data_IF_800710828162
#
_entry.id   IF_800710828162
#
_cell.length_a   1.000
_cell.length_b   1.000
_cell.length_c   1.000
_cell.angle_alpha   90.00
_cell.angle_beta   90.00
_cell.angle_gamma   90.00
#
_symmetry.space_group_name_H-M   'P 1'
#
loop_
_entity.id
_entity.type
_entity.pdbx_description
1 polymer ?
#
# COMPACT_ATOMS: atom_id res chain seq x y z
N UNK A 1 -8.25 -10.54 -0.20
CA UNK A 1 -9.50 -9.91 -1.29
C UNK A 1 -9.80 -11.30 -1.04
N UNK A 2 -11.42 -10.92 -1.55
CA UNK A 2 -12.69 -12.14 -1.87
C UNK A 2 -12.60 -11.56 -2.92
N UNK A 3 -13.45 -12.44 -3.61
CA UNK A 3 -14.14 -12.73 -4.60
C UNK A 3 -15.37 -13.50 -4.81
N UNK A 4 -16.45 -12.80 -5.19
CA UNK A 4 -17.47 -14.38 -5.05
C UNK A 4 -19.42 -13.64 -5.82
N UNK A 5 -20.33 -13.82 -5.09
CA UNK A 5 -21.38 -13.46 -5.96
C UNK A 5 -21.58 -12.84 -3.98
N UNK A 6 -22.26 -11.75 -4.30
CA UNK A 6 -22.56 -10.53 -3.30
C UNK A 6 -23.25 -10.99 -2.12
N UNK A 7 -24.15 -12.60 -2.33
CA UNK A 7 -25.09 -13.04 -1.00
C UNK A 7 -23.63 -13.35 -0.26
N UNK A 8 -23.06 -14.47 -1.18
CA UNK A 8 -21.71 -14.95 -0.60
C UNK A 8 -20.86 -14.59 0.07
N UNK A 9 -20.56 -12.60 0.14
CA UNK A 9 -19.68 -11.91 0.60
C UNK A 9 -20.22 -11.65 1.82
N UNK A 10 -21.67 -11.39 1.59
CA UNK A 10 -22.50 -11.09 2.53
C UNK A 10 -21.98 -11.80 3.79
N UNK A 11 -22.34 -13.27 3.66
CA UNK A 11 -22.39 -14.41 4.58
C UNK A 11 -21.22 -14.59 5.15
N UNK A 12 -19.83 -14.50 4.20
CA UNK A 12 -18.38 -14.82 4.85
C UNK A 12 -18.37 -13.59 5.33
N UNK A 13 -18.81 -12.22 5.39
CA UNK A 13 -18.71 -10.95 6.32
C UNK A 13 -18.79 -11.14 7.41
N UNK A 14 -20.91 -12.03 7.77
CA UNK A 14 -21.26 -12.07 8.85
C UNK A 14 -20.03 -13.14 9.70
N UNK A 15 -20.37 -14.36 9.49
CA UNK A 15 -19.18 -15.48 9.55
C UNK A 15 -17.85 -15.16 9.77
N UNK A 16 -17.24 -14.35 9.24
CA UNK A 16 -16.01 -13.45 9.12
C UNK A 16 -15.88 -12.86 10.96
N UNK A 17 -16.86 -12.34 11.05
CA UNK A 17 -16.70 -10.82 12.03
C UNK A 17 -16.95 -11.86 13.66
N UNK A 18 -17.92 -12.82 13.39
CA UNK A 18 -18.67 -13.57 14.69
C UNK A 18 -17.26 -14.24 14.96
N UNK A 19 -16.35 -14.71 14.13
CA UNK A 19 -15.51 -15.73 14.84
C UNK A 19 -14.35 -14.99 14.67
N UNK A 20 -13.96 -13.97 14.47
CA UNK A 20 -12.86 -12.76 14.67
C UNK A 20 -13.71 -11.82 16.36
N UNK A 21 -14.70 -12.30 16.22
CA UNK A 21 -14.98 -11.15 16.98
C UNK A 21 -15.14 -9.44 17.01
N UNK A 22 -15.43 -9.59 15.92
CA UNK A 22 -15.36 -7.76 15.34
C UNK A 22 -16.63 -7.36 14.88
N UNK A 23 -16.60 -6.33 15.64
CA UNK A 23 -18.19 -5.05 15.40
C UNK A 23 -18.04 -4.73 14.04
N UNK A 24 -17.05 -3.95 13.62
CA UNK A 24 -17.12 -3.48 12.50
C UNK A 24 -15.51 -3.52 11.52
N UNK A 25 -14.92 -3.46 9.93
CA UNK A 25 -14.24 -3.55 9.60
C UNK A 25 -13.77 -1.92 9.58
N UNK A 26 -12.32 -1.47 9.47
CA UNK A 26 -12.04 -0.50 9.62
C UNK A 26 -11.96 0.55 8.30
N UNK A 27 -11.93 -0.52 7.45
CA UNK A 27 -12.07 -0.34 5.97
C UNK A 27 -12.59 -1.28 5.43
N UNK A 28 -13.26 -1.02 4.09
CA UNK A 28 -13.97 -2.10 2.87
C UNK A 28 -13.67 -1.28 1.69
N UNK A 29 -12.92 -1.69 0.82
CA UNK A 29 -13.05 -1.20 -0.67
C UNK A 29 -14.07 -2.54 -1.56
N UNK A 30 -15.33 -2.03 -1.64
CA UNK A 30 -16.19 -3.05 -2.79
C UNK A 30 -16.30 -2.67 -4.14
N UNK A 31 -15.74 -3.69 -5.51
CA UNK A 31 -15.94 -3.10 -6.55
C UNK A 31 -16.54 -4.58 -7.40
N UNK A 32 -17.16 -4.46 -8.62
CA UNK A 32 -17.33 -5.03 -9.10
C UNK A 32 -16.69 -5.50 -10.84
N UNK A 33 -16.57 -6.83 -10.90
CA UNK A 33 -15.45 -7.59 -11.86
C UNK A 33 -16.38 -7.84 -13.13
N UNK A 34 -16.06 -8.03 -14.39
CA UNK A 34 -17.17 -8.86 -15.29
C UNK A 34 -16.30 -10.02 -15.68
N UNK A 35 -15.50 -10.30 -15.03
CA UNK A 35 -14.83 -11.74 -14.83
C UNK A 35 -14.59 -11.94 -13.58
N UNK A 36 -14.30 -13.46 -13.56
CA UNK A 36 -13.65 -14.19 -12.05
C UNK A 36 -12.49 -13.74 -12.16
N UNK A 37 -11.96 -13.05 -11.19
CA UNK A 37 -10.49 -12.29 -10.52
C UNK A 37 -9.69 -13.38 -10.06
N UNK A 38 -10.55 -14.44 -9.27
CA UNK A 38 -8.90 -15.45 -9.01
C UNK A 38 -9.93 -16.86 -9.32
N UNK A 39 -9.00 -17.66 -9.67
CA UNK A 39 -9.05 -19.31 -10.24
C UNK A 39 -9.17 -20.12 -9.02
N UNK A 40 -8.77 -20.26 -8.14
CA UNK A 40 -8.51 -20.75 -6.77
C UNK A 40 -9.14 -20.07 -5.81
N UNK A 41 -9.55 -20.67 -4.54
CA UNK A 41 -9.33 -20.06 -3.09
C UNK A 41 -7.88 -20.67 -2.71
N UNK A 42 -7.08 -19.62 -2.18
CA UNK A 42 -5.74 -19.60 -1.57
C UNK A 42 -5.70 -19.24 0.16
N UNK A 43 -5.46 -20.17 1.17
CA UNK A 43 -5.39 -19.32 2.30
C UNK A 43 -3.88 -19.99 2.47
N UNK A 44 -2.84 -18.73 3.22
CA UNK A 44 -1.49 -19.42 3.72
C UNK A 44 -1.42 -18.56 5.35
N UNK A 45 -1.40 -19.32 5.84
CA UNK A 45 -0.35 -18.70 7.12
C UNK A 45 0.66 -18.06 7.26
N UNK A 46 1.03 -17.19 7.71
CA UNK A 46 2.06 -16.56 7.29
C UNK A 46 2.97 -15.61 8.74
N UNK A 47 4.12 -15.42 9.14
CA UNK A 47 4.55 -14.87 10.18
C UNK A 47 4.42 -13.26 10.18
N UNK A 48 4.29 -13.52 8.83
CA UNK A 48 4.54 -11.63 8.41
C UNK A 48 3.74 -11.19 7.40
N UNK A 49 2.72 -10.88 7.16
CA UNK A 49 1.69 -10.51 6.46
C UNK A 49 3.12 -9.48 4.63
N UNK A 50 3.65 -8.59 5.11
CA UNK A 50 4.74 -8.34 4.50
C UNK A 50 6.60 -8.28 5.33
N UNK A 51 6.72 -9.28 4.24
CA UNK A 51 7.97 -9.81 5.17
C UNK A 51 9.23 -8.92 5.02
N UNK A 52 10.14 -8.26 6.08
CA UNK A 52 10.23 -6.97 6.13
C UNK A 52 11.49 -7.62 7.24
N UNK A 53 11.35 -8.93 7.87
CA UNK A 53 11.94 -8.92 9.30
C UNK A 53 12.23 -8.24 10.00
N UNK A 54 11.11 -7.87 10.13
CA UNK A 54 10.58 -6.51 11.44
C UNK A 54 9.16 -7.00 11.86
N UNK A 55 8.84 -7.25 13.48
CA UNK A 55 7.78 -7.30 13.77
C UNK A 55 7.25 -5.90 14.21
N UNK A 56 5.65 -5.50 14.32
CA UNK A 56 5.31 -4.52 14.77
C UNK A 56 4.11 -5.01 15.83
N UNK A 57 4.74 -4.88 16.90
CA UNK A 57 3.30 -5.56 17.80
C UNK A 57 2.65 -4.33 18.10
N UNK A 58 1.42 -4.12 17.86
CA UNK A 58 0.26 -3.01 18.07
C UNK A 58 0.62 -2.03 17.34
N UNK A 59 0.53 -2.06 16.18
CA UNK A 59 0.23 -1.01 15.21
C UNK A 59 -1.11 -0.10 15.20
N UNK A 60 -0.53 0.72 15.35
CA UNK A 60 -1.56 1.87 14.83
C UNK A 60 -1.80 2.65 13.68
N UNK A 61 -2.70 2.96 13.13
CA UNK A 61 -2.81 3.55 11.81
C UNK A 61 -2.19 5.04 11.79
N UNK A 62 -0.58 5.04 10.73
CA UNK A 62 -0.19 6.47 10.63
C UNK A 62 -0.99 7.77 10.53
N UNK A 63 -0.62 8.64 11.17
CA UNK A 63 -1.50 10.35 11.47
C UNK A 63 -0.72 10.81 9.85
N UNK A 64 0.31 10.12 9.69
CA UNK A 64 0.78 10.62 8.14
C UNK A 64 0.48 10.48 6.54
N UNK A 65 -0.85 9.42 6.84
CA UNK A 65 -1.28 9.10 5.82
C UNK A 65 -2.30 10.39 4.78
N UNK A 66 -1.76 10.77 3.50
CA UNK A 66 -2.12 11.76 3.13
C UNK A 66 -3.31 11.54 1.96
N UNK A 67 -4.88 12.17 1.64
CA UNK A 67 -5.08 11.64 0.93
C UNK A 67 -4.91 12.29 -0.57
N UNK A 68 -5.20 11.82 -2.07
CA UNK A 68 -4.74 11.95 -2.93
C UNK A 68 -4.33 13.56 -3.15
N UNK A 69 -5.25 14.40 -2.80
CA UNK A 69 -5.47 15.54 -3.20
C UNK A 69 -4.00 16.12 -2.48
N UNK A 70 -3.43 16.22 -1.35
CA UNK A 70 -2.58 16.09 -0.30
C UNK A 70 -1.39 15.51 -0.97
N UNK A 71 -1.27 14.12 -1.22
CA UNK A 71 -0.59 13.25 -1.90
C UNK A 71 -0.20 14.44 -3.06
N UNK A 72 -0.77 14.73 -4.27
CA UNK A 72 -0.56 15.82 -4.94
C UNK A 72 -0.01 16.73 -4.83
N UNK A 73 0.41 17.41 -3.98
CA UNK A 73 0.84 18.46 -3.71
C UNK A 73 2.17 17.84 -3.04
N UNK A 74 2.44 17.23 -1.94
CA UNK A 74 3.92 16.41 -1.52
C UNK A 74 4.64 16.11 -2.18
N UNK A 75 4.55 15.43 -3.65
CA UNK A 75 5.07 14.52 -4.68
C UNK A 75 5.66 15.61 -5.84
N UNK A 76 5.23 17.60 -5.62
CA UNK A 76 5.46 17.85 -6.59
C UNK A 76 6.23 19.01 -5.94
N UNK A 77 6.28 18.81 -4.37
CA UNK A 77 7.70 19.27 -3.78
C UNK A 77 9.48 18.69 -4.01
N UNK A 78 10.03 19.73 -5.13
CA UNK A 78 11.78 19.41 -5.08
C UNK A 78 12.33 18.71 -3.80
N UNK A 79 11.88 18.70 -2.78
CA UNK A 79 12.84 18.79 -1.77
C UNK A 79 11.93 17.05 -1.46
N UNK A 80 11.14 16.88 -1.84
CA UNK A 80 10.17 15.24 -1.71
C UNK A 80 11.28 14.13 -2.39
N UNK A 81 11.74 12.80 -1.74
CA UNK A 81 12.16 11.97 -1.92
C UNK A 81 10.29 10.80 -2.22
N UNK A 82 10.35 10.61 -3.77
CA UNK A 82 9.92 9.84 -3.82
C UNK A 82 9.56 8.38 -4.02
N UNK A 83 8.96 7.57 -3.01
CA UNK A 83 9.32 6.06 -3.43
C UNK A 83 8.48 5.12 -3.62
N UNK A 84 8.79 4.32 -4.78
CA UNK A 84 7.82 2.78 -4.58
C UNK A 84 8.12 1.57 -4.14
N UNK A 85 7.62 1.54 -3.00
CA UNK A 85 7.89 0.32 -2.47
C UNK A 85 7.87 -1.03 -3.08
N UNK A 86 7.08 -0.96 -4.40
CA UNK A 86 6.70 -1.91 -4.66
C UNK A 86 7.95 -2.72 -5.83
N UNK A 87 7.71 -4.49 -6.26
CA UNK A 87 8.74 -4.85 -7.16
C UNK A 87 8.90 -3.97 -8.69
N UNK A 88 10.17 -4.24 -8.97
CA UNK A 88 10.80 -3.59 -10.02
C UNK A 88 9.53 -3.34 -11.08
N UNK A 89 9.18 -4.82 -11.76
CA UNK A 89 8.06 -5.13 -12.37
C UNK A 89 6.24 -4.65 -12.52
N UNK A 90 6.60 -4.18 -11.02
CA UNK A 90 5.16 -3.60 -10.82
C UNK A 90 5.17 -2.13 -11.12
N UNK A 91 6.14 -1.63 -10.76
CA UNK A 91 7.14 -0.14 -11.76
C UNK A 91 7.24 0.70 -12.63
N UNK A 92 7.46 -0.98 -13.18
CA UNK A 92 7.55 -0.47 -14.94
C UNK A 92 6.30 -0.81 -15.82
N UNK A 93 5.11 -1.45 -15.28
CA UNK A 93 3.75 -0.98 -15.53
C UNK A 93 3.18 -0.09 -15.56
N UNK A 94 3.66 1.13 -14.39
CA UNK A 94 3.05 2.06 -14.09
C UNK A 94 3.53 2.83 -12.46
N UNK A 95 3.84 3.89 -12.37
CA UNK A 95 4.42 4.71 -11.65
C UNK A 95 3.82 6.35 -11.38
N UNK A 96 4.21 6.52 -10.35
CA UNK A 96 4.03 7.74 -10.37
C UNK A 96 5.33 8.54 -10.82
N UNK A 97 5.22 9.68 -11.79
CA UNK A 97 6.39 10.30 -12.31
C UNK A 97 7.34 10.86 -11.11
N UNK A 98 8.76 10.40 -11.17
CA UNK A 98 9.72 11.24 -10.72
C UNK A 98 9.98 9.96 -9.30
N UNK A 99 9.08 9.08 -9.54
CA UNK A 99 9.08 7.45 -8.48
C UNK A 99 10.54 7.14 -8.33
N UNK A 100 11.78 6.08 -7.64
CA UNK A 100 12.28 5.92 -7.41
C UNK A 100 11.96 4.75 -7.28
N UNK A 101 12.26 3.48 -7.72
CA UNK A 101 12.28 2.24 -7.03
C UNK A 101 13.09 1.80 -6.72
N UNK A 102 13.54 1.16 -5.87
CA UNK A 102 14.62 0.25 -4.87
C UNK A 102 15.12 -0.60 -5.33
N UNK A 103 14.71 -1.55 -6.24
CA UNK A 103 15.24 -2.78 -7.10
C UNK A 103 15.88 -3.64 -6.36
N UNK A 104 14.52 -3.90 -5.14
CA UNK A 104 14.66 -4.86 -4.53
C UNK A 104 13.51 -6.11 -5.31
N UNK A 105 14.53 -6.87 -5.27
CA UNK A 105 13.93 -8.42 -5.42
C UNK A 105 12.79 -8.75 -4.21
N UNK A 106 13.30 -8.75 -2.97
CA UNK A 106 12.46 -9.19 -2.15
C UNK A 106 12.64 -7.87 -0.71
N UNK A 107 11.18 -7.81 -0.28
CA UNK A 107 11.13 -6.72 0.28
C UNK A 107 11.57 -6.61 1.85
N UNK A 108 12.70 -7.89 2.12
CA UNK A 108 13.49 -7.59 3.18
C UNK A 108 14.62 -7.36 3.15
N UNK A 109 15.08 -6.94 1.58
CA UNK A 109 16.11 -6.21 1.32
C UNK A 109 15.78 -4.74 1.67
N UNK A 110 14.60 -3.97 1.72
CA UNK A 110 14.25 -2.70 1.65
C UNK A 110 14.63 -2.03 2.78
N UNK A 111 14.78 -2.67 4.46
CA UNK A 111 15.57 -1.78 5.29
C UNK A 111 16.89 -1.08 5.26
N UNK A 112 17.77 -2.06 4.04
CA UNK A 112 19.30 -1.64 4.16
C UNK A 112 19.39 -0.60 3.15
N UNK A 113 18.40 -0.60 1.84
CA UNK A 113 17.91 0.76 0.84
C UNK A 113 17.59 1.51 1.69
N UNK A 114 16.62 1.84 2.84
CA UNK A 114 16.55 3.11 3.48
C UNK A 114 17.76 3.46 4.31
N UNK A 115 18.60 2.47 4.28
CA UNK A 115 20.34 3.41 5.12
C UNK A 115 20.28 4.54 4.59
N UNK A 116 20.61 4.75 3.44
CA UNK A 116 21.58 5.53 2.35
C UNK A 116 20.22 7.09 3.00
N UNK A 117 19.41 7.03 3.17
CA UNK A 117 18.65 8.23 3.62
C UNK A 117 18.61 9.11 4.94
N UNK A 118 19.08 10.30 4.74
CA UNK A 118 18.76 11.28 6.06
C UNK A 118 17.54 11.38 6.46
N UNK A 119 17.79 11.39 8.65
CA UNK A 119 16.39 11.38 8.70
C UNK A 119 15.05 12.77 8.69
N UNK A 120 16.49 13.76 8.61
CA UNK A 120 15.61 14.76 8.13
C UNK A 120 14.86 15.13 6.51
N UNK A 121 15.16 14.51 5.51
CA UNK A 121 14.74 14.02 4.61
C UNK A 121 13.16 13.82 4.53
N UNK A 122 12.26 14.44 3.26
CA UNK A 122 10.71 14.76 3.35
C UNK A 122 10.82 13.37 2.61
N UNK A 123 10.40 12.15 3.02
CA UNK A 123 10.10 10.96 2.55
C UNK A 123 8.37 10.29 2.04
N UNK A 124 8.12 10.44 0.50
CA UNK A 124 6.87 10.09 0.23
C UNK A 124 7.01 8.69 -0.12
N UNK A 125 6.26 7.90 0.19
CA UNK A 125 5.94 6.43 -0.35
C UNK A 125 4.75 5.60 -0.37
N UNK A 126 4.33 5.17 -1.79
CA UNK A 126 3.44 4.32 -2.09
C UNK A 126 3.48 2.83 -1.89
N UNK A 127 2.20 2.11 -2.39
CA UNK A 127 2.29 0.74 -3.09
C UNK A 127 0.78 0.54 -3.67
N UNK A 128 0.90 -0.86 -3.59
CA UNK A 128 -0.69 -0.59 -4.44
C UNK A 128 -1.86 -0.33 -3.53
N UNK A 129 -2.04 -1.09 -2.18
CA UNK A 129 -2.65 -0.91 -1.30
C UNK A 129 -2.72 -0.14 0.49
N UNK A 130 -1.07 0.32 0.38
CA UNK A 130 -0.76 1.11 1.51
C UNK A 130 0.06 -0.14 2.58
N UNK A 131 -0.21 -1.39 2.84
CA UNK A 131 0.22 -1.79 3.42
C UNK A 131 2.00 -1.85 3.73
N UNK A 132 3.00 -2.39 2.39
CA UNK A 132 4.17 -1.97 2.61
C UNK A 132 4.41 -0.57 3.43
N UNK A 133 4.27 0.36 2.96
CA UNK A 133 4.46 1.78 3.30
C UNK A 133 4.02 1.96 4.66
N UNK A 134 3.15 1.17 5.29
CA UNK A 134 2.70 1.46 6.46
C UNK A 134 3.52 0.76 7.61
N UNK A 135 3.99 -0.50 6.91
CA UNK A 135 5.02 -1.44 7.58
C UNK A 135 6.49 -0.74 7.92
N UNK A 136 6.47 0.08 6.35
CA UNK A 136 8.01 0.73 6.55
C UNK A 136 7.80 2.29 7.55
N UNK A 137 6.55 2.73 7.28
CA UNK A 137 6.53 4.41 8.34
C UNK A 137 7.04 3.64 9.67
N UNK A 138 6.65 2.30 10.30
CA UNK A 138 7.22 1.88 11.70
C UNK A 138 8.38 2.01 12.11
N UNK A 139 9.04 1.73 10.85
CA UNK A 139 10.23 0.90 10.75
C UNK A 139 11.20 2.22 10.68
N UNK A 140 10.80 3.19 9.61
CA UNK A 140 11.93 4.47 9.93
C UNK A 140 11.02 5.13 10.77
N UNK A 141 10.33 5.52 11.35
CA UNK A 141 9.92 6.31 13.04
C UNK A 141 10.82 5.96 13.48
N UNK A 142 10.60 4.57 13.98
CA UNK A 142 11.81 3.74 15.06
C UNK A 142 12.83 4.21 15.18
N UNK A 143 13.87 4.46 14.05
CA UNK A 143 15.02 4.85 13.28
C UNK A 143 15.00 6.70 13.47
N UNK A 144 14.04 7.24 14.11
CA UNK A 144 13.98 8.73 14.36
C UNK A 144 13.93 9.56 12.90
N UNK A 145 13.29 8.90 11.61
CA UNK A 145 12.88 9.76 10.42
C UNK A 145 11.74 10.48 10.99
N UNK A 146 11.53 11.83 10.49
CA UNK A 146 10.18 12.65 11.33
C UNK A 146 9.25 12.95 10.00
N UNK A 147 9.70 13.19 9.09
CA UNK A 147 8.88 13.86 7.76
C UNK A 147 8.96 12.71 6.59
N UNK A 148 7.48 11.87 6.89
CA UNK A 148 7.53 10.32 6.38
C UNK A 148 6.09 11.07 5.87
N UNK A 149 6.04 10.61 4.58
CA UNK A 149 4.23 10.59 4.10
C UNK A 149 3.84 9.38 2.88
N UNK A 150 2.57 9.17 3.30
CA UNK A 150 1.99 7.65 3.03
C UNK A 150 0.55 8.79 1.81
N UNK A 151 0.66 7.46 1.34
CA UNK A 151 -0.56 7.69 0.08
C UNK A 151 -1.86 6.84 1.03
N UNK A 152 -2.79 7.08 1.13
CA UNK A 152 -3.89 6.78 1.75
C UNK A 152 -4.48 5.65 1.03
N UNK A 153 -4.46 4.25 1.39
CA UNK A 153 -5.10 3.58 0.54
C UNK A 153 -4.53 3.38 -0.52
N UNK A 154 -3.36 3.55 -0.62
CA UNK A 154 -1.98 2.95 -1.72
C UNK A 154 -2.88 3.59 -3.39
N UNK A 155 -2.30 3.26 -4.30
CA UNK A 155 -2.23 3.13 -5.31
C UNK A 155 -4.26 3.54 -6.16
N UNK A 156 -4.48 2.20 -5.64
CA UNK A 156 -5.79 1.85 -6.17
C UNK A 156 -7.29 2.86 -5.46
N UNK A 157 -7.01 3.57 -4.38
CA UNK A 157 -7.04 4.69 -3.77
C UNK A 157 -7.15 5.83 -4.89
N UNK A 158 -6.21 5.58 -4.87
CA UNK A 158 -6.05 7.18 -5.42
C UNK A 158 -6.40 7.24 -7.08
N UNK A 159 -6.29 5.69 -8.30
CA UNK A 159 -6.94 6.04 -9.21
C UNK A 159 -8.74 5.76 -9.28
N UNK A 160 -8.72 5.63 -8.01
CA UNK A 160 -10.17 5.79 -7.94
C UNK A 160 -11.00 7.02 -6.99
N UNK A 161 -10.13 7.75 -7.30
CA UNK A 161 -10.36 9.17 -6.04
C UNK A 161 -10.15 10.02 -6.81
N UNK A 162 -8.88 9.64 -7.90
CA UNK A 162 -8.24 11.49 -8.69
C UNK A 162 -8.73 11.25 -10.33
N UNK A 163 -9.73 12.38 -10.70
CA UNK A 163 -9.89 12.39 -12.04
C UNK A 163 -8.69 12.71 -12.81
N UNK A 164 -8.69 11.75 -14.05
CA UNK A 164 -7.54 11.48 -15.04
C UNK A 164 -6.44 12.82 -15.72
N UNK A 165 -7.38 14.10 -15.53
CA UNK A 165 -6.67 15.35 -15.88
C UNK A 165 -5.86 15.95 -14.40
N UNK A 166 -5.81 15.20 -13.77
CA UNK A 166 -5.59 15.72 -12.08
C UNK A 166 -4.30 14.83 -12.09
N UNK A 167 -4.66 13.84 -12.64
CA UNK A 167 -3.32 12.28 -11.98
C UNK A 167 -2.28 12.58 -12.28
N UNK A 168 -1.06 12.28 -11.43
CA UNK A 168 0.01 12.41 -11.51
C UNK A 168 0.61 10.46 -11.72
N UNK A 169 0.17 10.05 -11.94
CA UNK A 169 0.11 8.47 -12.69
C UNK A 169 0.23 7.97 -13.70
N UNK A 170 1.21 7.66 -13.79
CA UNK A 170 1.64 7.00 -15.56
C UNK A 170 1.76 5.65 -15.76
N UNK A 171 0.84 5.13 -16.88
CA UNK A 171 1.25 3.70 -17.14
C UNK A 171 -0.44 2.88 -16.13
N UNK A 172 0.01 1.40 -15.77
CA UNK A 172 -1.25 0.89 -15.64
C UNK A 172 -1.04 0.33 -14.29
N UNK A 173 -1.95 0.53 -13.69
CA UNK A 173 -1.60 -0.42 -12.00
C UNK A 173 -1.75 -1.80 -11.85
N UNK A 174 -0.42 -2.75 -11.56
CA UNK A 174 -0.14 -3.96 -11.97
C UNK A 174 -1.11 -4.44 -10.58
N UNK A 175 -2.10 -5.30 -10.93
CA UNK A 175 -2.75 -5.47 -8.99
C UNK A 175 -2.46 -7.43 -9.40
N UNK A 176 -2.17 -8.30 -8.48
CA UNK A 176 -1.74 -9.46 -8.27
C UNK A 176 -3.23 -10.29 -8.72
N UNK A 177 -3.36 -10.75 -9.80
CA UNK A 177 -4.31 -11.60 -9.88
C UNK A 177 -3.58 -13.38 -10.15
N UNK A 178 -3.88 -13.96 -9.54
CA UNK A 178 -3.34 -15.70 -9.35
C UNK A 178 -4.37 -16.28 -8.87
#
# INVERSE_FOLDING_TARGET
>A
TISAKLDNILKFKKVFKQFFQIKKFNSENNSKSKFKPFHKPKVKIKKEVVPMGFNIKNYKSPKNNLNPKEWNKIIKRKDTILIDTRKPFEHNVGSFKQSINPNVENFRQFPEYLKKFNKKENIAMFCTGGIRCEKTNVYLKKRGFKNIYLLKGGIINYLNSVEKKNSQWQGECFVFDN
#
